data_IF_143358143273
#
_entry.id   IF_143358143273
#
_cell.length_a   1.000
_cell.length_b   1.000
_cell.length_c   1.000
_cell.angle_alpha   90.00
_cell.angle_beta   90.00
_cell.angle_gamma   90.00
#
_symmetry.space_group_name_H-M   'P 1'
#
loop_
_entity.id
_entity.type
_entity.pdbx_description
1 polymer ?
#
# COMPACT_ATOMS: atom_id res chain seq x y z
N UNK A 1 -16.58 20.42 -1.59
CA UNK A 1 -17.44 19.28 -2.38
C UNK A 1 -16.86 18.36 -1.66
N UNK A 2 -17.86 17.26 -1.61
CA UNK A 2 -18.23 15.83 -0.85
C UNK A 2 -17.40 15.47 -1.95
N UNK A 3 -16.51 14.63 -1.21
CA UNK A 3 -15.34 13.57 -2.13
C UNK A 3 -16.34 12.77 -2.62
N UNK A 4 -16.09 12.06 -3.98
CA UNK A 4 -16.72 10.87 -4.21
C UNK A 4 -16.28 9.72 -3.75
N UNK A 5 -16.93 8.67 -2.97
CA UNK A 5 -16.47 7.55 -2.47
C UNK A 5 -16.17 6.69 -3.57
N UNK A 6 -14.67 6.52 -4.53
CA UNK A 6 -13.95 5.74 -4.83
C UNK A 6 -13.78 4.55 -4.58
N UNK A 7 -14.52 3.65 -5.24
CA UNK A 7 -14.65 1.92 -4.87
C UNK A 7 -13.77 1.35 -4.41
N UNK A 8 -12.84 2.09 -4.45
CA UNK A 8 -11.08 1.68 -3.69
C UNK A 8 -11.11 2.22 -2.31
N UNK A 9 -11.94 2.96 -1.52
CA UNK A 9 -12.16 3.13 -0.15
C UNK A 9 -12.66 2.31 0.64
N UNK A 10 -13.40 1.09 0.10
CA UNK A 10 -13.82 -0.45 0.81
C UNK A 10 -12.94 -1.04 1.10
N UNK A 11 -11.90 -1.19 0.73
CA UNK A 11 -10.83 -2.14 0.18
C UNK A 11 -9.78 -1.87 1.24
N UNK A 12 -10.17 -0.37 1.27
CA UNK A 12 -8.59 0.12 2.31
C UNK A 12 -9.28 0.24 3.49
N UNK A 13 -10.80 0.05 3.78
CA UNK A 13 -11.03 -0.01 4.75
C UNK A 13 -11.44 -1.35 5.54
N UNK A 14 -11.72 -2.21 4.81
CA UNK A 14 -11.66 -3.90 4.95
C UNK A 14 -9.82 -4.17 5.64
N UNK A 15 -9.08 -3.93 4.64
CA UNK A 15 -7.68 -3.82 5.53
C UNK A 15 -6.94 -3.47 6.42
N UNK A 16 -7.30 -1.84 6.37
CA UNK A 16 -6.96 -1.24 7.80
C UNK A 16 -7.90 -2.23 9.08
N UNK A 17 -9.09 -2.30 8.81
CA UNK A 17 -9.62 -3.01 10.09
C UNK A 17 -9.28 -4.47 9.86
N UNK A 18 -9.03 -5.40 9.31
CA UNK A 18 -7.76 -7.06 9.55
C UNK A 18 -6.60 -6.79 9.95
N UNK A 19 -6.17 -5.40 9.95
CA UNK A 19 -4.43 -4.94 10.63
C UNK A 19 -4.87 -5.04 12.26
N UNK A 20 -6.06 -3.96 12.34
CA UNK A 20 -6.49 -3.92 13.31
C UNK A 20 -6.66 -4.57 14.22
N UNK A 21 -7.76 -5.47 14.23
CA UNK A 21 -7.49 -6.66 14.39
C UNK A 21 -6.26 -7.48 14.95
N UNK A 22 -5.71 -7.74 14.25
CA UNK A 22 -4.37 -8.31 14.28
C UNK A 22 -3.05 -7.09 14.81
N UNK A 23 -4.11 -6.54 16.04
CA UNK A 23 -2.74 -5.46 17.05
C UNK A 23 -2.21 -4.54 16.50
N UNK A 24 -2.43 -3.92 14.93
CA UNK A 24 -1.39 -2.76 14.40
C UNK A 24 -2.44 -1.30 14.48
N UNK A 25 -1.23 -0.45 15.06
CA UNK A 25 -2.36 0.62 14.83
C UNK A 25 -2.24 1.14 13.12
N UNK A 26 -3.72 1.41 12.91
CA UNK A 26 -3.84 1.79 11.13
C UNK A 26 -4.41 3.35 11.12
N UNK A 27 -3.34 3.73 10.59
CA UNK A 27 -3.95 5.21 9.96
C UNK A 27 -3.63 5.38 8.55
N UNK A 28 -5.49 6.04 8.09
CA UNK A 28 -5.73 5.49 6.69
C UNK A 28 -5.33 7.41 6.19
N UNK A 29 -5.34 7.34 4.62
CA UNK A 29 -5.69 8.18 3.66
C UNK A 29 -4.40 9.57 3.92
N UNK A 30 -3.39 9.07 3.92
CA UNK A 30 -1.78 9.67 5.01
C UNK A 30 -1.54 10.37 3.92
N UNK A 31 -1.75 12.07 3.73
CA UNK A 31 -1.11 12.88 2.72
C UNK A 31 -0.01 13.58 3.27
N UNK A 32 1.20 13.59 2.37
CA UNK A 32 2.21 14.19 2.56
C UNK A 32 2.41 15.28 1.49
N UNK A 33 3.31 16.04 1.36
CA UNK A 33 3.76 17.14 0.48
C UNK A 33 5.59 16.94 0.17
N UNK A 34 5.48 16.88 -0.99
CA UNK A 34 7.10 16.64 -1.56
C UNK A 34 6.99 17.89 -2.79
N UNK A 35 8.24 18.25 -2.92
CA UNK A 35 8.70 19.07 -4.25
C UNK A 35 7.51 19.51 -4.40
N UNK A 36 6.67 20.36 -3.93
CA UNK A 36 5.58 21.30 -3.83
C UNK A 36 3.71 20.53 -4.26
N UNK A 37 4.58 19.08 -4.50
CA UNK A 37 3.91 17.88 -5.27
C UNK A 37 3.00 17.36 -3.99
N UNK A 38 1.12 17.33 -3.55
CA UNK A 38 0.89 16.13 -2.98
C UNK A 38 0.94 14.94 -3.03
N UNK A 39 1.23 13.57 -2.50
CA UNK A 39 1.24 12.58 -2.40
C UNK A 39 0.61 11.86 -1.25
N UNK A 40 -0.65 11.06 -1.39
CA UNK A 40 -1.29 10.02 -0.77
C UNK A 40 -0.82 8.86 -0.42
N UNK A 41 -0.50 8.18 0.74
CA UNK A 41 0.03 6.59 1.18
C UNK A 41 -1.60 6.36 1.69
N UNK A 42 -1.99 5.48 1.13
CA UNK A 42 -3.45 4.56 1.55
C UNK A 42 -3.41 4.66 2.82
N UNK A 43 -2.31 3.76 3.50
CA UNK A 43 -2.42 3.28 4.49
C UNK A 43 -0.97 3.28 5.48
N UNK A 44 -0.94 3.66 6.68
CA UNK A 44 0.44 3.56 7.44
C UNK A 44 -0.27 3.03 8.74
N UNK A 45 0.53 1.87 8.69
CA UNK A 45 0.09 0.49 9.56
C UNK A 45 1.44 0.67 10.91
N UNK A 46 1.26 0.53 11.71
CA UNK A 46 1.93 0.37 13.16
C UNK A 46 2.02 -0.90 14.27
N UNK A 47 3.41 -1.61 14.44
CA UNK A 47 2.82 -2.32 15.77
C UNK A 47 4.21 -2.56 16.51
N UNK A 48 4.44 -1.91 17.36
CA UNK A 48 5.50 -1.35 18.02
C UNK A 48 6.35 -0.38 17.92
N UNK A 49 7.36 -0.26 17.20
CA UNK A 49 8.67 0.21 16.98
C UNK A 49 8.44 0.46 15.59
N UNK A 50 7.72 -1.20 14.56
CA UNK A 50 7.91 -1.00 13.38
C UNK A 50 6.63 0.05 12.63
N UNK A 51 7.17 0.46 11.29
CA UNK A 51 6.40 1.24 10.46
C UNK A 51 6.33 0.76 9.37
N UNK A 52 4.90 1.09 8.86
CA UNK A 52 4.71 0.20 7.14
C UNK A 52 4.03 1.33 6.61
N UNK A 53 4.58 1.79 5.82
CA UNK A 53 4.00 2.88 4.92
C UNK A 53 3.71 1.98 3.65
N UNK A 54 2.12 2.19 3.40
CA UNK A 54 1.76 0.72 2.76
C UNK A 54 0.66 1.03 1.62
N UNK A 55 0.78 0.59 0.37
CA UNK A 55 -0.28 0.94 -0.76
C UNK A 55 -0.85 -0.36 -0.95
N UNK A 56 -2.47 0.23 -0.93
CA UNK A 56 -3.20 -1.27 -1.67
C UNK A 56 -3.38 -1.77 -3.07
N UNK A 57 -3.55 -2.44 -3.73
CA UNK A 57 -4.29 -2.66 -4.61
C UNK A 57 -4.92 -3.79 -4.57
N UNK A 58 -6.33 -3.39 -5.08
CA UNK A 58 -7.33 -4.52 -5.03
C UNK A 58 -8.29 -4.94 -6.67
N UNK A 59 -9.33 -5.57 -6.46
CA UNK A 59 -9.79 -6.23 -8.11
C UNK A 59 -9.63 -6.94 -8.75
N UNK A 60 -9.71 -6.82 -9.98
CA UNK A 60 -8.75 -7.74 -11.17
C UNK A 60 -7.69 -7.21 -11.61
N UNK A 61 -6.84 -6.94 -11.36
CA UNK A 61 -5.63 -6.32 -12.49
C UNK A 61 -4.48 -6.63 -12.28
N UNK A 62 -3.45 -6.81 -13.13
CA UNK A 62 -1.87 -6.95 -13.03
C UNK A 62 -0.96 -6.18 -13.07
N UNK A 63 0.05 -5.84 -12.22
CA UNK A 63 0.60 -4.94 -11.34
C UNK A 63 1.99 -5.46 -12.37
N UNK A 64 2.48 -3.85 -13.17
CA UNK A 64 3.91 -4.13 -13.95
C UNK A 64 4.94 -3.75 -13.37
N UNK A 65 6.34 -3.94 -13.79
CA UNK A 65 7.20 -3.24 -13.09
C UNK A 65 7.62 -1.82 -12.83
N UNK A 66 6.93 -0.99 -13.65
CA UNK A 66 6.89 0.13 -13.52
C UNK A 66 5.72 1.03 -12.71
N UNK A 67 5.00 0.30 -12.58
CA UNK A 67 4.02 0.01 -11.26
C UNK A 67 4.54 -0.27 -9.88
N UNK A 68 5.37 -1.03 -9.56
CA UNK A 68 6.02 -1.53 -8.34
C UNK A 68 7.21 -0.47 -8.12
N UNK A 69 8.19 -0.01 -9.12
CA UNK A 69 8.66 0.96 -8.59
C UNK A 69 8.37 2.76 -8.44
N UNK A 70 7.20 2.75 -8.96
CA UNK A 70 6.25 3.99 -8.73
C UNK A 70 5.75 3.71 -7.47
N UNK A 71 5.22 2.65 -7.27
CA UNK A 71 5.08 2.66 -5.11
C UNK A 71 5.90 2.57 -4.88
N UNK A 72 6.91 2.01 -4.81
CA UNK A 72 8.09 1.78 -3.99
C UNK A 72 8.43 3.27 -3.67
N UNK A 73 9.10 3.82 -5.01
CA UNK A 73 9.29 5.58 -4.81
C UNK A 73 8.70 6.16 -3.60
N UNK A 74 6.94 6.13 -3.94
CA UNK A 74 6.14 6.74 -3.35
C UNK A 74 6.35 6.38 -2.02
N UNK A 75 6.65 5.19 -1.12
CA UNK A 75 6.61 4.98 -0.33
C UNK A 75 7.56 4.71 0.76
N UNK A 76 8.95 4.66 0.23
CA UNK A 76 10.17 4.94 0.65
C UNK A 76 10.57 6.18 1.27
N UNK A 77 10.00 7.44 0.83
CA UNK A 77 10.04 8.59 1.32
C UNK A 77 9.55 8.77 2.71
N UNK A 78 8.81 7.55 3.49
CA UNK A 78 8.19 7.79 4.90
C UNK A 78 8.97 6.59 5.39
N UNK A 79 9.55 6.92 6.54
CA UNK A 79 10.50 6.38 7.95
C UNK A 79 9.53 5.28 7.93
N UNK A 80 10.30 3.94 7.41
CA UNK A 80 9.45 2.38 7.71
C UNK A 80 9.54 1.40 6.47
N UNK A 81 9.19 0.06 6.50
CA UNK A 81 9.23 -1.02 5.45
C UNK A 81 8.06 -0.29 4.46
N UNK A 82 8.69 -0.22 3.43
CA UNK A 82 7.60 -0.23 2.13
C UNK A 82 6.52 -1.37 1.94
N UNK A 83 5.60 -0.98 1.89
CA UNK A 83 4.94 -2.31 1.66
C UNK A 83 3.68 -2.55 0.66
N UNK A 84 3.46 -3.41 0.03
CA UNK A 84 2.55 -3.22 -0.90
C UNK A 84 1.47 -4.80 -0.73
N UNK A 85 0.12 -4.21 -0.12
CA UNK A 85 -1.19 -4.98 0.07
C UNK A 85 -1.89 -5.23 -1.11
N UNK A 86 -1.99 -6.36 -1.69
CA UNK A 86 -2.25 -7.24 -2.73
C UNK A 86 -3.73 -7.80 -2.15
N UNK A 87 -4.91 -7.56 -3.18
CA UNK A 87 -6.14 -8.34 -3.29
C UNK A 87 -6.24 -9.74 -3.55
N UNK A 88 -6.70 -10.59 -3.92
CA UNK A 88 -7.02 -12.00 -3.68
C UNK A 88 -6.95 -12.18 -5.37
N UNK A 89 -6.96 -11.12 -6.16
CA UNK A 89 -7.46 -10.76 -7.78
C UNK A 89 -6.16 -9.94 -8.28
N UNK A 90 -5.56 -9.59 -7.55
CA UNK A 90 -4.59 -8.78 -8.09
C UNK A 90 -3.01 -9.69 -8.71
N UNK A 91 -2.51 -9.63 -9.59
CA UNK A 91 -1.74 -10.31 -10.01
C UNK A 91 -0.25 -9.39 -10.17
N UNK A 92 1.08 -9.97 -10.12
CA UNK A 92 2.12 -9.57 -10.60
C UNK A 92 2.95 -10.03 -11.58
N UNK A 93 3.27 -9.29 -12.48
CA UNK A 93 4.23 -9.92 -13.13
C UNK A 93 5.56 -10.72 -12.78
N UNK A 94 6.21 -11.48 -13.17
CA UNK A 94 7.41 -12.29 -12.46
C UNK A 94 8.41 -10.96 -12.66
N UNK A 95 9.04 -10.54 -13.26
CA UNK A 95 9.96 -9.28 -13.56
C UNK A 95 9.70 -8.22 -12.36
N UNK A 96 7.80 -8.03 -12.81
CA UNK A 96 7.82 -7.14 -10.92
C UNK A 96 7.79 -7.67 -9.80
N UNK A 97 7.99 -8.39 -9.63
CA UNK A 97 8.00 -9.46 -8.00
C UNK A 97 9.38 -9.72 -8.34
N UNK A 98 10.30 -10.02 -9.44
CA UNK A 98 11.91 -9.55 -9.13
C UNK A 98 12.62 -8.43 -8.93
N UNK A 99 11.46 -6.87 -9.45
CA UNK A 99 12.57 -5.62 -8.66
C UNK A 99 11.57 -4.97 -7.52
N UNK A 100 10.57 -5.95 -7.25
CA UNK A 100 10.01 -5.78 -5.58
C UNK A 100 11.04 -6.00 -4.89
N UNK A 101 11.32 -7.67 -5.05
CA UNK A 101 12.22 -8.02 -4.23
C UNK A 101 14.13 -7.33 -3.94
N UNK A 102 14.11 -6.68 -5.15
CA UNK A 102 15.62 -6.16 -5.60
C UNK A 102 15.32 -4.72 -4.34
N UNK A 103 14.16 -4.07 -4.80
CA UNK A 103 13.98 -2.86 -4.15
C UNK A 103 13.49 -2.87 -2.58
N UNK A 104 13.47 -4.45 -1.81
CA UNK A 104 12.99 -4.20 -0.35
C UNK A 104 11.86 -4.12 -0.33
N UNK A 105 10.96 -3.93 -0.94
CA UNK A 105 9.20 -3.58 -1.33
C UNK A 105 8.45 -5.26 -0.63
N UNK A 106 7.81 -4.81 0.75
CA UNK A 106 7.30 -5.98 1.44
C UNK A 106 6.11 -6.19 0.85
N UNK A 107 5.84 -7.18 -0.19
CA UNK A 107 4.78 -7.64 -0.68
C UNK A 107 3.81 -8.41 0.17
N UNK A 108 2.28 -8.45 0.78
CA UNK A 108 1.60 -8.94 1.30
C UNK A 108 0.43 -9.31 0.81
N UNK A 109 -0.45 -10.61 0.58
CA UNK A 109 -1.43 -11.21 -0.29
C UNK A 109 -2.38 -11.02 1.12
N UNK A 110 -3.42 -10.34 1.17
CA UNK A 110 -4.75 -10.58 1.77
C UNK A 110 -5.85 -12.14 1.08
N UNK A 111 -6.12 -12.55 1.86
CA UNK A 111 -7.12 -13.68 1.87
C UNK A 111 -8.59 -13.43 2.95
N UNK A 112 -9.59 -13.22 2.39
CA UNK A 112 -10.71 -12.98 3.46
C UNK A 112 -10.62 -14.17 4.42
#
# INVERSE_FOLDING_TARGET
MPRQKGKGSGFEKRVASRYRKGGYKAKRNVVGKRDNKRYEINLILKRGKERYPTETKGGKQVLTTSQVVAIHKKLSYRKGIPTLILGPNVKLTDPAKEVARILGLRIRRIKW
#
